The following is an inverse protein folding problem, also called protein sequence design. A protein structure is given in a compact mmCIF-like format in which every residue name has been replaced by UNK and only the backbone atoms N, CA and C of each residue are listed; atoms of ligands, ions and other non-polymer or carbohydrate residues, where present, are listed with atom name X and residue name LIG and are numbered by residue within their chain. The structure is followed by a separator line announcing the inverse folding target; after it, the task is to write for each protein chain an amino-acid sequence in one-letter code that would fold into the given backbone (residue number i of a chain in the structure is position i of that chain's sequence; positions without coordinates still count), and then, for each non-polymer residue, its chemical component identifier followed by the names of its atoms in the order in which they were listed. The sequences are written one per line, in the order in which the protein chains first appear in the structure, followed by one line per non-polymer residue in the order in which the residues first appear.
data_IF_557521298868
#
_entry.id   IF_557521298868
#
_cell.length_a   1.000
_cell.length_b   1.000
_cell.length_c   1.000
_cell.angle_alpha   90.00
_cell.angle_beta   90.00
_cell.angle_gamma   90.00
#
_symmetry.space_group_name_H-M   'P 1'
#
loop_
_entity.id
_entity.type
_entity.pdbx_description
1 polymer ?
#
# COMPACT_ATOMS: atom_id res chain seq x y z
N UNK A 1 1.00 -32.14 -8.83
CA UNK A 1 -0.33 -32.28 -7.95
C UNK A 1 0.35 -32.18 -6.57
N UNK A 2 0.03 -30.65 -6.25
CA UNK A 2 0.18 -30.68 -4.42
C UNK A 2 -0.86 -30.77 -3.52
N UNK A 3 -1.10 -31.70 -2.39
CA UNK A 3 -2.43 -31.95 -2.04
C UNK A 3 -2.65 -30.54 -1.54
N UNK A 4 -4.25 -30.46 -1.51
CA UNK A 4 -5.28 -29.29 -1.18
C UNK A 4 -4.63 -29.29 0.38
N UNK A 5 -3.69 -27.86 0.62
CA UNK A 5 -3.71 -27.46 2.10
C UNK A 5 -4.90 -26.80 2.95
N UNK A 6 -5.17 -28.17 4.30
CA UNK A 6 -6.28 -28.12 4.63
C UNK A 6 -6.29 -26.34 5.22
N UNK A 7 -7.66 -25.92 5.41
CA UNK A 7 -7.96 -24.48 5.86
C UNK A 7 -7.31 -24.52 7.52
N UNK A 8 -6.52 -23.23 7.53
CA UNK A 8 -6.13 -23.25 8.90
C UNK A 8 -7.66 -22.60 9.98
N UNK A 9 -7.35 -23.30 10.99
CA UNK A 9 -8.41 -22.74 11.94
C UNK A 9 -8.26 -21.29 11.96
N UNK A 10 -8.93 -20.01 12.03
CA UNK A 10 -8.95 -19.04 12.35
C UNK A 10 -9.14 -18.75 13.96
N UNK A 11 -8.18 -18.05 14.45
CA UNK A 11 -8.56 -18.40 15.89
C UNK A 11 -9.29 -17.11 16.02
N UNK A 12 -10.47 -17.54 16.46
CA UNK A 12 -11.79 -16.74 16.54
C UNK A 12 -11.40 -16.20 17.71
N UNK A 13 -11.37 -15.57 18.43
CA UNK A 13 -11.53 -14.59 19.46
C UNK A 13 -12.47 -14.73 20.34
N UNK A 14 -12.16 -15.55 22.01
CA UNK A 14 -13.36 -16.14 22.96
C UNK A 14 -13.71 -14.61 23.55
N UNK A 15 -15.08 -14.05 23.04
CA UNK A 15 -15.96 -13.01 23.58
C UNK A 15 -16.56 -13.86 24.73
N UNK A 16 -15.65 -13.68 25.70
CA UNK A 16 -16.02 -13.90 27.64
C UNK A 16 -16.99 -13.55 27.92
N UNK A 17 -18.96 -14.06 27.51
CA UNK A 17 -19.52 -13.82 28.16
C UNK A 17 -20.03 -14.41 29.44
N UNK A 18 -20.77 -14.32 30.11
CA UNK A 18 -20.88 -14.89 31.69
C UNK A 18 -22.03 -16.04 31.93
N UNK A 19 -21.11 -16.90 31.34
CA UNK A 19 -22.50 -17.80 32.45
C UNK A 19 -23.27 -18.16 33.38
N UNK A 20 -24.51 -17.85 32.87
CA UNK A 20 -25.80 -17.68 33.89
C UNK A 20 -26.92 -17.98 33.28
N UNK A 21 -27.27 -19.21 33.57
CA UNK A 21 -28.53 -19.89 33.35
C UNK A 21 -28.57 -21.22 32.38
N UNK A 22 -29.55 -21.56 32.60
CA UNK A 22 -29.49 -23.19 31.43
C UNK A 22 -29.39 -22.54 29.87
N UNK A 23 -27.87 -23.21 29.21
CA UNK A 23 -28.08 -23.02 28.20
C UNK A 23 -29.05 -23.32 27.07
N UNK A 24 -29.29 -22.66 26.59
CA UNK A 24 -30.28 -22.58 25.47
C UNK A 24 -29.43 -23.60 24.19
N UNK A 25 -29.93 -24.44 23.73
CA UNK A 25 -29.32 -25.32 22.99
C UNK A 25 -28.50 -24.27 21.23
N UNK A 26 -29.21 -23.10 21.20
CA UNK A 26 -28.14 -22.08 20.66
C UNK A 26 -27.34 -21.48 21.13
N UNK A 27 -27.12 -21.64 22.74
CA UNK A 27 -25.32 -21.11 23.43
C UNK A 27 -24.70 -22.38 23.07
N UNK A 28 -25.30 -23.62 23.30
CA UNK A 28 -24.49 -24.75 23.53
C UNK A 28 -24.21 -25.13 22.08
N UNK A 29 -24.73 -25.03 20.87
CA UNK A 29 -24.11 -24.86 19.85
C UNK A 29 -23.47 -23.38 19.13
N UNK A 30 -23.66 -22.31 20.05
CA UNK A 30 -21.97 -21.43 19.74
C UNK A 30 -20.65 -21.69 20.53
N UNK A 31 -21.18 -22.22 21.81
CA UNK A 31 -20.20 -22.54 22.26
C UNK A 31 -19.37 -24.05 21.76
N UNK A 32 -19.87 -24.92 21.30
CA UNK A 32 -19.25 -25.94 20.11
C UNK A 32 -18.52 -25.39 19.35
N UNK A 33 -19.09 -24.24 18.30
CA UNK A 33 -18.68 -23.95 16.89
C UNK A 33 -17.46 -22.52 17.99
N UNK A 34 -17.36 -22.05 19.11
CA UNK A 34 -15.89 -21.69 19.25
C UNK A 34 -14.90 -22.89 19.83
N UNK A 35 -15.40 -23.47 20.14
CA UNK A 35 -14.71 -24.49 20.49
C UNK A 35 -13.82 -25.48 19.19
N UNK A 36 -14.27 -25.31 18.13
CA UNK A 36 -13.82 -25.63 17.19
C UNK A 36 -14.71 -27.15 16.78
N UNK A 37 -15.69 -27.69 17.55
CA UNK A 37 -16.49 -28.59 17.53
C UNK A 37 -17.36 -28.67 16.31
N UNK A 38 -17.32 -27.95 15.01
CA UNK A 38 -18.28 -27.55 14.31
C UNK A 38 -18.91 -29.04 14.01
N UNK A 39 -19.02 -29.91 14.11
CA UNK A 39 -19.86 -30.86 13.49
C UNK A 39 -20.80 -31.44 14.28
N UNK A 40 -20.49 -31.26 15.78
CA UNK A 40 -21.46 -30.67 16.95
C UNK A 40 -22.19 -29.76 16.66
N UNK A 41 -21.63 -28.77 16.27
CA UNK A 41 -22.29 -27.25 15.99
C UNK A 41 -23.33 -27.31 15.50
N UNK A 42 -23.31 -27.89 14.48
CA UNK A 42 -24.20 -27.94 13.28
C UNK A 42 -25.49 -28.51 14.16
N UNK A 43 -25.00 -29.81 14.26
CA UNK A 43 -26.17 -30.43 15.07
C UNK A 43 -26.71 -29.85 15.62
N UNK A 44 -26.40 -29.22 16.98
CA UNK A 44 -27.34 -28.55 18.18
C UNK A 44 -28.01 -26.88 17.44
N UNK A 45 -27.22 -26.52 16.38
CA UNK A 45 -27.81 -25.27 15.81
C UNK A 45 -28.97 -25.81 14.48
N UNK A 46 -28.80 -26.78 14.03
CA UNK A 46 -30.28 -27.61 13.61
C UNK A 46 -31.22 -27.66 14.38
N UNK A 47 -31.02 -28.16 15.72
CA UNK A 47 -31.79 -28.62 16.82
C UNK A 47 -32.59 -27.40 17.24
N UNK A 48 -31.89 -26.61 17.70
CA UNK A 48 -32.35 -24.76 17.67
C UNK A 48 -33.23 -24.01 16.90
N UNK A 49 -33.23 -24.31 15.58
CA UNK A 49 -33.97 -23.48 14.37
C UNK A 49 -35.36 -24.68 14.15
N UNK A 50 -35.19 -26.01 14.80
CA UNK A 50 -36.83 -26.88 14.77
C UNK A 50 -37.69 -25.89 15.86
N UNK A 51 -36.91 -25.61 16.86
CA UNK A 51 -37.70 -24.73 17.78
C UNK A 51 -37.67 -23.33 17.50
N UNK A 52 -37.29 -22.85 17.14
CA UNK A 52 -37.53 -21.26 17.17
C UNK A 52 -36.64 -20.82 15.16
N UNK A 53 -37.20 -21.42 13.94
CA UNK A 53 -36.69 -20.99 12.95
C UNK A 53 -36.46 -19.68 12.42
N UNK A 54 -36.42 -18.37 13.69
CA UNK A 54 -36.24 -16.92 13.55
C UNK A 54 -34.99 -16.91 13.73
N UNK A 55 -34.87 -17.86 14.79
CA UNK A 55 -33.15 -17.25 15.57
C UNK A 55 -32.25 -16.83 14.66
N UNK A 56 -31.86 -15.96 14.67
CA UNK A 56 -30.57 -14.95 13.91
C UNK A 56 -29.39 -15.75 14.18
N UNK A 57 -29.03 -16.17 15.29
CA UNK A 57 -27.73 -16.53 16.19
C UNK A 57 -27.90 -17.79 15.89
N UNK A 58 -28.85 -18.93 15.80
CA UNK A 58 -28.67 -20.01 15.51
C UNK A 58 -28.37 -20.26 13.60
N UNK A 59 -28.60 -19.45 12.95
CA UNK A 59 -28.67 -19.38 11.47
C UNK A 59 -26.98 -19.36 11.04
N UNK A 60 -26.77 -17.64 12.20
CA UNK A 60 -25.68 -17.42 11.40
C UNK A 60 -24.51 -18.42 12.05
N UNK A 61 -24.53 -18.68 13.16
CA UNK A 61 -23.27 -20.01 13.45
C UNK A 61 -23.43 -21.46 12.49
N UNK A 62 -25.12 -21.49 12.25
CA UNK A 62 -24.89 -22.57 11.49
C UNK A 62 -24.43 -22.55 10.17
N UNK A 63 -24.52 -21.40 9.77
CA UNK A 63 -24.17 -21.38 8.33
C UNK A 63 -22.51 -21.05 8.60
N UNK A 64 -21.67 -20.65 9.64
CA UNK A 64 -20.63 -20.12 9.69
C UNK A 64 -19.98 -21.65 9.89
N UNK A 65 -20.34 -22.84 10.94
CA UNK A 65 -20.22 -24.02 10.99
C UNK A 65 -20.24 -24.84 9.73
N UNK A 66 -21.26 -24.82 8.66
CA UNK A 66 -20.88 -25.37 7.19
C UNK A 66 -19.90 -24.80 6.63
N UNK A 67 -19.61 -23.63 6.65
CA UNK A 67 -18.19 -22.56 6.00
C UNK A 67 -17.29 -23.80 6.66
N UNK A 68 -17.46 -23.49 7.78
CA UNK A 68 -15.74 -24.39 8.63
C UNK A 68 -15.64 -25.62 8.32
N UNK A 69 -16.62 -26.27 7.72
CA UNK A 69 -16.79 -28.37 7.49
C UNK A 69 -16.88 -28.43 5.63
N UNK A 70 -16.61 -26.96 4.92
CA UNK A 70 -16.32 -27.21 3.72
C UNK A 70 -17.88 -27.24 2.72
N UNK A 71 -18.93 -27.08 3.65
CA UNK A 71 -20.61 -26.92 2.76
C UNK A 71 -20.56 -25.27 2.04
N UNK A 72 -19.68 -24.89 1.47
CA UNK A 72 -19.79 -23.78 1.14
C UNK A 72 -21.47 -23.23 0.64
N UNK A 73 -21.63 -24.24 -0.44
CA UNK A 73 -23.30 -24.66 -1.31
C UNK A 73 -24.12 -24.14 -0.27
N UNK A 74 -23.91 -24.83 0.63
CA UNK A 74 -25.16 -24.16 1.75
C UNK A 74 -24.95 -23.23 2.42
N UNK A 75 -24.13 -22.87 2.88
CA UNK A 75 -23.70 -21.76 3.84
C UNK A 75 -23.77 -20.66 3.07
N UNK A 76 -23.23 -20.55 1.70
CA UNK A 76 -23.03 -19.01 0.95
C UNK A 76 -24.29 -17.94 0.98
N UNK A 77 -25.73 -18.75 0.45
CA UNK A 77 -27.14 -18.11 0.70
C UNK A 77 -27.55 -17.23 1.85
N UNK A 78 -27.27 -18.31 3.02
CA UNK A 78 -27.19 -17.10 4.73
C UNK A 78 -26.28 -16.49 4.79
N UNK A 79 -25.25 -16.95 4.55
CA UNK A 79 -24.13 -15.59 4.95
C UNK A 79 -24.09 -14.63 4.52
N UNK A 80 -24.35 -14.38 3.30
CA UNK A 80 -24.64 -13.29 2.22
C UNK A 80 -25.91 -12.72 2.83
N UNK A 81 -27.15 -13.01 3.34
CA UNK A 81 -28.31 -12.48 3.84
C UNK A 81 -27.43 -11.70 5.07
N UNK A 82 -26.80 -12.56 6.03
CA UNK A 82 -26.46 -11.78 7.37
C UNK A 82 -25.73 -11.03 7.30
N UNK A 83 -24.35 -11.30 6.23
CA UNK A 83 -23.56 -9.92 5.90
C UNK A 83 -23.96 -8.64 5.32
N UNK A 84 -25.23 -8.38 4.49
CA UNK A 84 -26.39 -7.34 4.07
C UNK A 84 -26.91 -7.12 5.00
N UNK A 85 -27.63 -7.83 5.73
CA UNK A 85 -29.04 -7.45 6.57
C UNK A 85 -28.96 -7.38 7.93
N UNK A 86 -27.71 -8.12 8.45
CA UNK A 86 -27.45 -7.86 10.05
C UNK A 86 -27.68 -6.63 10.52
N UNK A 87 -28.21 -6.76 11.49
CA UNK A 87 -28.54 -5.43 12.32
C UNK A 87 -27.42 -5.65 13.21
N UNK A 88 -26.64 -6.47 13.71
CA UNK A 88 -25.58 -6.59 14.69
C UNK A 88 -24.36 -6.89 13.55
N UNK A 89 -23.68 -5.91 13.97
CA UNK A 89 -21.96 -5.47 13.49
C UNK A 89 -21.32 -6.85 13.50
N UNK A 90 -21.36 -6.90 14.67
CA UNK A 90 -19.92 -8.51 14.88
C UNK A 90 -20.53 -9.79 14.05
N UNK A 91 -21.86 -9.98 13.90
CA UNK A 91 -22.22 -11.31 13.19
C UNK A 91 -22.53 -11.15 11.47
N UNK A 92 -22.21 -9.41 11.28
CA UNK A 92 -22.09 -9.59 9.84
C UNK A 92 -20.74 -9.54 9.53
N UNK A 93 -19.58 -9.11 10.72
CA UNK A 93 -18.29 -9.12 10.02
C UNK A 93 -17.94 -10.60 10.00
N UNK A 94 -18.23 -11.88 10.88
CA UNK A 94 -17.52 -13.17 11.06
C UNK A 94 -18.99 -13.26 9.51
N UNK A 95 -19.72 -13.39 9.30
CA UNK A 95 -20.77 -13.56 8.21
C UNK A 95 -20.01 -13.15 6.77
N UNK A 96 -19.66 -12.09 6.70
CA UNK A 96 -18.79 -11.41 5.73
C UNK A 96 -17.38 -12.27 5.39
N UNK A 97 -16.73 -12.12 6.60
CA UNK A 97 -15.18 -13.26 6.57
C UNK A 97 -15.29 -14.68 6.01
N UNK A 98 -16.68 -15.13 6.40
CA UNK A 98 -17.11 -16.82 6.08
C UNK A 98 -17.29 -16.39 4.46
N UNK A 99 -18.03 -15.93 3.97
CA UNK A 99 -18.48 -15.88 2.67
C UNK A 99 -17.40 -15.67 1.84
N UNK A 100 -16.63 -14.24 2.16
CA UNK A 100 -15.61 -14.89 1.16
C UNK A 100 -14.52 -16.19 1.06
N UNK A 101 -14.63 -16.46 2.19
CA UNK A 101 -13.16 -17.62 2.71
C UNK A 101 -14.39 -18.90 1.45
N UNK A 102 -15.80 -19.06 1.76
CA UNK A 102 -16.59 -19.84 0.74
C UNK A 102 -16.10 -19.38 -0.26
N UNK A 103 -16.44 -18.11 -0.81
CA UNK A 103 -16.79 -17.84 -2.70
C UNK A 103 -14.99 -17.92 -2.95
N UNK A 104 -13.92 -17.70 -2.08
CA UNK A 104 -12.92 -18.10 -2.46
C UNK A 104 -12.28 -19.70 -2.99
N UNK A 105 -12.92 -20.55 -2.12
CA UNK A 105 -12.97 -21.92 -2.34
C UNK A 105 -13.94 -22.09 -3.36
N UNK A 106 -14.45 -22.05 -3.73
CA UNK A 106 -15.41 -22.54 -4.97
C UNK A 106 -14.21 -21.83 -6.21
N UNK A 107 -13.61 -21.36 -6.38
CA UNK A 107 -12.49 -20.74 -7.30
C UNK A 107 -13.17 -20.14 -8.81
N UNK A 108 -13.96 -18.96 -8.30
CA UNK A 108 -14.55 -18.19 -9.12
C UNK A 108 -14.02 -16.82 -8.65
N UNK A 109 -13.09 -16.15 -8.96
CA UNK A 109 -11.99 -15.04 -9.17
C UNK A 109 -12.72 -14.21 -9.50
N UNK A 110 -13.83 -13.76 -10.21
CA UNK A 110 -14.81 -12.76 -10.67
C UNK A 110 -15.46 -11.91 -9.74
N UNK A 111 -16.05 -13.03 -8.81
CA UNK A 111 -16.58 -13.05 -7.28
C UNK A 111 -16.05 -12.50 -6.10
N UNK A 112 -14.53 -13.07 -6.09
CA UNK A 112 -13.76 -12.89 -5.11
C UNK A 112 -13.25 -11.50 -4.56
N UNK A 113 -12.58 -10.66 -5.62
CA UNK A 113 -12.46 -9.17 -5.26
C UNK A 113 -13.52 -8.42 -5.40
N UNK A 114 -14.84 -8.69 -5.62
CA UNK A 114 -15.12 -7.66 -5.10
C UNK A 114 -16.26 -7.69 -4.61
N UNK A 115 -16.55 -8.89 -3.36
CA UNK A 115 -16.93 -8.97 -2.33
C UNK A 115 -16.06 -8.67 -0.98
N UNK A 116 -14.77 -9.22 -1.37
CA UNK A 116 -13.98 -8.40 -0.06
C UNK A 116 -13.56 -7.05 -0.22
N UNK A 117 -13.57 -6.69 -1.41
CA UNK A 117 -13.69 -4.91 -0.92
C UNK A 117 -14.78 -4.27 -0.61
N UNK A 118 -16.16 -5.30 -0.57
CA UNK A 118 -17.10 -4.94 -0.09
C UNK A 118 -16.98 -5.02 1.50
N UNK A 119 -16.24 -5.93 2.01
CA UNK A 119 -15.85 -6.19 3.74
C UNK A 119 -14.49 -5.41 3.44
N UNK A 120 -13.82 -4.85 3.25
CA UNK A 120 -12.66 -4.18 3.57
C UNK A 120 -13.28 -2.83 3.43
N UNK A 121 -14.39 -2.13 2.52
CA UNK A 121 -15.06 -0.49 2.82
C UNK A 121 -15.72 -0.64 4.31
N UNK A 122 -16.73 -1.76 4.53
CA UNK A 122 -17.30 -2.18 5.68
C UNK A 122 -16.46 -1.96 7.00
N UNK A 123 -15.16 -2.48 7.01
CA UNK A 123 -14.04 -2.95 8.24
C UNK A 123 -13.12 -2.72 7.68
N UNK A 124 -12.46 -1.33 7.83
CA UNK A 124 -11.35 -1.24 7.03
C UNK A 124 -9.92 -1.03 7.98
N UNK A 125 -10.23 -0.90 9.69
CA UNK A 125 -9.08 -1.42 9.86
C UNK A 125 -9.13 -2.88 10.79
N UNK A 126 -10.09 -3.87 10.20
CA UNK A 126 -10.08 -4.94 11.02
C UNK A 126 -9.09 -5.67 10.31
N UNK A 127 -8.21 -6.20 11.22
CA UNK A 127 -7.14 -7.31 11.19
C UNK A 127 -7.47 -8.99 10.31
N UNK A 128 -8.07 -9.32 10.88
CA UNK A 128 -8.85 -10.56 9.68
C UNK A 128 -9.36 -10.29 8.38
N UNK A 129 -10.14 -8.78 7.95
CA UNK A 129 -10.45 -8.99 7.08
C UNK A 129 -9.63 -7.86 6.21
N UNK A 130 -8.07 -7.71 6.71
CA UNK A 130 -6.98 -6.95 5.97
C UNK A 130 -6.27 -8.48 5.69
N UNK A 131 -6.34 -8.89 6.50
CA UNK A 131 -5.07 -10.50 6.01
C UNK A 131 -6.01 -11.41 4.61
N UNK A 132 -7.67 -10.90 5.06
CA UNK A 132 -8.01 -12.24 4.46
C UNK A 132 -8.38 -11.59 2.71
N UNK A 133 -8.17 -10.06 2.51
CA UNK A 133 -8.17 -9.01 1.32
C UNK A 133 -6.76 -9.28 0.97
N UNK A 134 -5.45 -9.10 1.69
CA UNK A 134 -4.02 -9.42 1.11
C UNK A 134 -3.98 -10.80 0.59
N UNK A 135 -5.05 -11.68 1.16
CA UNK A 135 -4.73 -13.00 0.25
C UNK A 135 -5.66 -12.95 -0.81
N UNK A 136 -6.50 -12.75 -1.06
CA UNK A 136 -7.46 -12.62 -2.35
C UNK A 136 -7.25 -11.80 -3.18
N UNK A 137 -6.70 -10.61 -2.92
CA UNK A 137 -5.38 -9.93 -3.64
C UNK A 137 -4.31 -10.07 -4.66
N UNK A 138 -3.75 -10.97 -3.58
CA UNK A 138 -2.31 -12.20 -3.94
C UNK A 138 -2.92 -12.81 -5.18
N UNK A 139 -3.89 -13.66 -4.57
CA UNK A 139 -4.58 -15.16 -5.80
C UNK A 139 -5.13 -14.32 -6.80
N UNK A 140 -5.66 -13.15 -6.87
CA UNK A 140 -5.94 -12.37 -8.20
C UNK A 140 -4.63 -11.75 -8.42
N UNK A 141 -3.66 -11.33 -8.42
CA UNK A 141 -2.79 -10.56 -9.65
C UNK A 141 -1.88 -12.57 -9.74
N UNK A 142 -1.86 -13.17 -9.22
CA UNK A 142 -1.10 -14.41 -9.39
C UNK A 142 -1.81 -15.29 -10.70
N UNK A 143 -3.44 -14.78 -10.66
CA UNK A 143 -3.99 -15.55 -11.45
C UNK A 143 -3.98 -14.89 -12.72
N UNK A 144 -3.89 -13.16 -12.86
CA UNK A 144 -3.65 -12.62 -13.57
C UNK A 144 -2.74 -12.55 -14.88
N UNK A 145 -1.66 -12.76 -13.58
CA UNK A 145 -0.67 -12.97 -14.27
C UNK A 145 0.27 -13.68 -14.46
N UNK A 146 -0.62 -15.01 -14.56
CA UNK A 146 -0.24 -16.48 -15.41
C UNK A 146 -0.97 -16.30 -16.46
N UNK A 147 -1.70 -15.78 -16.42
CA UNK A 147 -2.95 -15.93 -17.57
C UNK A 147 -2.38 -15.24 -18.58
N UNK A 148 -1.41 -13.29 -18.19
CA UNK A 148 -0.97 -13.00 -19.02
C UNK A 148 0.73 -13.63 -19.94
N UNK A 149 1.22 -14.08 -18.91
CA UNK A 149 2.23 -15.17 -19.35
C UNK A 149 1.73 -16.14 -20.77
N UNK A 150 0.43 -16.74 -20.39
CA UNK A 150 0.35 -17.96 -21.15
C UNK A 150 -0.44 -17.00 -22.32
N UNK A 151 -1.19 -16.57 -22.48
CA UNK A 151 -2.10 -15.53 -23.30
C UNK A 151 -1.66 -14.78 -24.06
N UNK A 152 -0.38 -14.07 -23.69
CA UNK A 152 -0.07 -12.53 -24.27
C UNK A 152 1.82 -12.51 -24.53
N UNK A 153 2.32 -13.85 -24.63
CA UNK A 153 4.03 -14.18 -24.52
C UNK A 153 4.57 -13.01 -24.81
N UNK A 154 3.82 -12.53 -26.28
CA UNK A 154 4.77 -11.69 -27.07
C UNK A 154 4.34 -10.14 -26.79
N UNK A 155 3.11 -9.94 -25.84
CA UNK A 155 3.13 -8.43 -25.53
C UNK A 155 4.38 -7.93 -24.54
N UNK A 156 5.00 -6.45 -24.79
CA UNK A 156 6.03 -5.87 -23.87
C UNK A 156 5.42 -5.71 -22.50
N UNK A 157 3.94 -5.66 -22.33
CA UNK A 157 3.43 -6.24 -20.89
C UNK A 157 4.19 -7.00 -19.85
N UNK A 158 4.25 -8.04 -20.90
CA UNK A 158 4.87 -9.15 -19.68
C UNK A 158 6.28 -9.26 -20.00
N UNK A 159 6.99 -8.31 -20.51
CA UNK A 159 8.24 -7.69 -19.91
C UNK A 159 8.64 -6.54 -18.70
N UNK A 160 7.39 -5.50 -18.73
CA UNK A 160 6.89 -4.76 -17.97
C UNK A 160 6.49 -5.45 -16.54
N UNK A 161 5.55 -5.99 -17.07
CA UNK A 161 5.85 -6.42 -15.16
C UNK A 161 6.22 -7.30 -14.70
N UNK A 162 7.25 -8.38 -15.72
CA UNK A 162 8.38 -9.05 -15.03
C UNK A 162 9.52 -8.36 -14.61
N UNK A 163 9.69 -6.28 -14.93
CA UNK A 163 10.84 -5.90 -14.69
C UNK A 163 10.44 -5.15 -13.32
N UNK A 164 8.91 -4.62 -13.18
CA UNK A 164 8.31 -4.42 -11.92
C UNK A 164 8.17 -5.56 -10.50
N UNK A 165 7.97 -6.92 -11.01
CA UNK A 165 8.20 -7.99 -9.97
C UNK A 165 9.56 -7.80 -9.64
N UNK A 166 10.75 -7.88 -10.48
CA UNK A 166 12.41 -7.83 -10.11
C UNK A 166 12.37 -7.02 -9.35
N UNK A 167 11.89 -4.96 -9.52
CA UNK A 167 12.01 -4.04 -8.29
C UNK A 167 11.53 -4.20 -7.20
N UNK A 168 10.50 -5.31 -7.09
CA UNK A 168 9.93 -5.75 -5.48
C UNK A 168 11.15 -6.36 -4.96
N UNK A 169 11.62 -7.13 -5.46
CA UNK A 169 12.68 -7.72 -5.04
C UNK A 169 14.40 -7.31 -5.22
N UNK A 170 14.28 -5.84 -5.21
CA UNK A 170 15.58 -4.97 -5.67
C UNK A 170 16.83 -6.06 -6.75
N UNK A 171 16.22 -6.70 -7.55
CA UNK A 171 17.16 -7.11 -8.36
C UNK A 171 16.97 -5.98 -9.73
N UNK A 172 17.92 -5.32 -9.61
CA UNK A 172 17.88 -4.22 -9.95
C UNK A 172 18.07 -3.87 -11.98
N UNK A 173 19.02 -4.98 -11.98
CA UNK A 173 19.66 -5.30 -12.88
C UNK A 173 19.04 -6.15 -14.09
N UNK A 174 18.02 -7.23 -13.27
CA UNK A 174 17.20 -8.12 -14.44
C UNK A 174 15.77 -6.93 -14.43
N UNK A 175 15.55 -5.90 -13.84
CA UNK A 175 14.94 -4.70 -14.45
C UNK A 175 15.19 -4.56 -15.27
N UNK A 176 15.81 -4.07 -15.20
CA UNK A 176 16.75 -3.33 -16.63
C UNK A 176 16.62 -3.69 -17.52
N UNK A 177 17.01 -5.01 -17.84
CA UNK A 177 17.12 -6.34 -18.85
C UNK A 177 15.81 -6.64 -19.23
N UNK A 178 14.44 -6.67 -18.39
CA UNK A 178 13.50 -6.51 -18.69
C UNK A 178 12.62 -5.31 -19.46
N UNK A 179 12.82 -4.66 -18.29
CA UNK A 179 12.51 -2.70 -19.34
C UNK A 179 13.25 -2.73 -20.64
N UNK A 180 14.25 -2.96 -20.77
CA UNK A 180 14.77 -3.38 -22.60
C UNK A 180 14.17 -4.12 -23.22
N UNK A 181 13.78 -5.24 -23.24
CA UNK A 181 13.02 -5.89 -23.94
C UNK A 181 11.48 -5.46 -23.89
N UNK A 182 11.00 -4.48 -23.35
CA UNK A 182 9.93 -3.86 -23.45
C UNK A 182 9.91 -3.03 -23.99
N UNK A 183 10.79 -2.17 -24.00
CA UNK A 183 10.88 -0.96 -24.86
C UNK A 183 11.44 -1.55 -26.50
N UNK A 184 12.08 -2.42 -26.49
CA UNK A 184 12.55 -3.46 -28.05
C UNK A 184 11.16 -3.99 -28.69
N UNK A 185 10.13 -4.47 -27.67
CA UNK A 185 8.91 -4.56 -28.40
C UNK A 185 7.69 -3.52 -28.53
N UNK A 186 8.29 -2.38 -27.99
CA UNK A 186 6.90 -1.38 -28.37
C UNK A 186 7.52 0.42 -27.95
N UNK A 187 8.89 0.26 -28.59
CA UNK A 187 9.65 1.70 -28.33
C UNK A 187 8.75 2.92 -28.41
N UNK A 188 7.34 3.43 -28.40
CA UNK A 188 6.11 4.05 -27.89
C UNK A 188 5.69 4.03 -26.53
N UNK A 189 6.21 2.74 -26.21
CA UNK A 189 5.61 3.21 -24.65
C UNK A 189 6.08 3.91 -23.48
N UNK A 190 4.83 4.94 -23.25
CA UNK A 190 5.50 5.89 -22.42
C UNK A 190 5.76 5.10 -20.85
N UNK A 191 6.55 5.72 -20.28
CA UNK A 191 6.98 5.76 -18.87
C UNK A 191 7.93 4.23 -18.66
N UNK A 192 8.47 3.44 -19.52
CA UNK A 192 9.46 2.30 -20.00
C UNK A 192 10.75 3.22 -20.22
N UNK A 193 11.11 4.46 -20.13
CA UNK A 193 12.40 4.69 -20.50
C UNK A 193 12.62 5.46 -19.50
N UNK A 194 11.72 6.30 -18.65
CA UNK A 194 11.48 6.43 -17.08
C UNK A 194 11.99 5.69 -16.50
N UNK A 195 11.43 3.83 -16.15
CA UNK A 195 11.90 3.06 -15.22
C UNK A 195 12.74 2.29 -15.43
N UNK A 196 13.23 1.74 -17.21
CA UNK A 196 14.39 2.10 -17.65
C UNK A 196 15.70 2.48 -16.73
N UNK A 197 16.06 3.83 -16.61
CA UNK A 197 16.44 4.96 -16.41
C UNK A 197 17.02 4.86 -14.91
N UNK A 198 15.62 4.89 -14.14
CA UNK A 198 15.36 4.51 -12.54
C UNK A 198 16.13 3.34 -12.12
N UNK A 199 15.78 1.84 -13.02
CA UNK A 199 16.53 0.85 -12.58
C UNK A 199 18.26 0.83 -12.91
N UNK A 200 18.78 1.70 -13.60
CA UNK A 200 19.84 1.33 -13.84
C UNK A 200 20.56 2.67 -13.19
N UNK A 201 19.97 3.25 -12.38
CA UNK A 201 20.68 4.61 -10.94
C UNK A 201 20.50 3.56 -9.75
N UNK A 202 19.33 2.44 -9.73
CA UNK A 202 19.06 1.42 -8.13
C UNK A 202 20.45 0.92 -8.57
N UNK A 203 20.27 -0.20 -9.48
CA UNK A 203 22.02 -0.81 -9.25
C UNK A 203 22.94 -0.19 -9.64
N UNK A 204 23.00 0.93 -9.94
CA UNK A 204 24.86 1.43 -9.64
C UNK A 204 24.43 3.52 -10.12
N UNK A 205 25.40 3.93 -9.61
CA UNK A 205 25.75 5.82 -9.16
C UNK A 205 27.00 5.49 -10.15
N UNK A 206 27.97 4.59 -10.67
CA UNK A 206 29.08 4.61 -11.33
C UNK A 206 28.65 6.00 -12.74
N UNK A 207 29.64 6.64 -13.21
CA UNK A 207 29.58 7.41 -14.52
C UNK A 207 29.06 6.45 -15.50
N UNK A 208 29.17 5.61 -15.69
CA UNK A 208 28.40 4.72 -16.68
C UNK A 208 27.26 5.02 -16.58
N UNK A 209 26.48 3.87 -15.58
CA UNK A 209 25.56 4.18 -15.58
C UNK A 209 25.16 5.43 -15.31
N UNK A 210 25.51 6.58 -14.44
CA UNK A 210 24.99 8.00 -14.76
C UNK A 210 24.41 8.40 -16.26
N UNK A 211 24.78 8.13 -16.70
CA UNK A 211 25.48 8.38 -18.55
C UNK A 211 24.26 7.64 -19.59
N UNK A 212 23.64 6.37 -18.72
CA UNK A 212 23.12 5.39 -19.45
C UNK A 212 21.74 5.85 -19.13
N UNK A 213 21.81 6.07 -17.90
CA UNK A 213 20.12 6.54 -17.15
C UNK A 213 19.69 7.81 -17.50
N UNK A 214 20.45 8.90 -18.13
CA UNK A 214 20.35 10.02 -18.49
C UNK A 214 19.84 10.17 -20.40
N UNK A 215 20.31 9.05 -20.73
CA UNK A 215 20.18 8.91 -22.33
C UNK A 215 18.67 8.19 -22.13
N UNK A 216 18.51 7.53 -21.27
CA UNK A 216 16.67 6.89 -21.00
C UNK A 216 15.56 7.77 -20.78
N UNK A 217 16.43 8.82 -19.78
CA UNK A 217 15.25 9.96 -19.64
C UNK A 217 15.13 11.04 -20.71
N UNK A 218 16.20 11.21 -21.41
CA UNK A 218 16.09 11.96 -22.41
C UNK A 218 15.19 11.00 -23.80
N UNK A 219 15.14 9.99 -23.29
CA UNK A 219 14.57 9.26 -24.29
C UNK A 219 12.89 9.45 -23.92
N UNK A 220 12.43 9.08 -22.60
CA UNK A 220 11.14 9.10 -22.20
C UNK A 220 10.85 10.91 -22.62
N UNK A 221 11.50 11.44 -22.83
CA UNK A 221 11.57 13.17 -23.20
C UNK A 221 11.07 13.22 -24.53
N UNK A 222 11.58 12.25 -25.20
CA UNK A 222 11.32 12.54 -26.94
C UNK A 222 10.05 12.20 -27.26
N UNK A 223 9.23 10.50 -26.07
CA UNK A 223 7.92 10.58 -26.16
C UNK A 223 6.86 11.07 -25.73
N UNK A 224 7.34 11.76 -24.23
CA UNK A 224 6.72 12.90 -23.64
C UNK A 224 7.19 13.79 -23.20
N UNK A 225 7.58 15.11 -23.88
CA UNK A 225 8.29 16.32 -23.58
C UNK A 225 8.01 16.92 -22.25
N UNK A 226 6.35 16.55 -21.83
CA UNK A 226 5.88 17.35 -20.57
C UNK A 226 5.92 16.22 -19.08
N UNK A 227 7.24 15.32 -19.28
CA UNK A 227 7.38 14.33 -17.85
C UNK A 227 8.35 15.13 -17.11
N UNK A 228 7.90 16.23 -16.22
CA UNK A 228 8.86 16.45 -15.25
C UNK A 228 9.51 15.54 -14.35
N UNK A 229 9.41 14.02 -14.34
CA UNK A 229 10.47 13.13 -13.27
C UNK A 229 11.27 13.37 -14.16
N UNK A 230 11.46 12.83 -15.39
CA UNK A 230 12.50 12.64 -16.12
C UNK A 230 13.22 13.97 -16.60
N UNK A 231 12.64 14.90 -16.71
CA UNK A 231 13.55 16.50 -16.42
C UNK A 231 14.12 16.60 -15.02
N UNK A 232 13.79 16.18 -14.32
CA UNK A 232 14.22 16.52 -12.74
C UNK A 232 15.71 15.22 -12.47
N UNK A 233 15.04 13.95 -12.96
CA UNK A 233 16.01 13.11 -12.87
C UNK A 233 17.90 13.08 -14.18
N UNK A 234 17.18 14.45 -14.96
CA UNK A 234 18.36 14.76 -15.48
C UNK A 234 18.79 15.71 -14.59
N UNK A 235 18.30 16.73 -14.28
CA UNK A 235 18.76 17.81 -13.50
C UNK A 235 19.60 17.07 -12.52
N UNK A 236 19.54 16.49 -11.73
CA UNK A 236 19.99 15.31 -10.90
C UNK A 236 21.52 14.65 -11.09
N UNK A 237 21.41 13.83 -12.10
CA UNK A 237 22.65 13.25 -12.48
C UNK A 237 23.44 14.90 -13.19
N UNK A 238 23.00 15.68 -13.88
CA UNK A 238 24.00 16.63 -14.11
C UNK A 238 24.45 17.50 -12.95
N UNK A 239 23.72 17.61 -11.66
CA UNK A 239 23.96 18.21 -11.17
C UNK A 239 25.12 17.64 -9.94
N UNK A 240 25.28 15.84 -10.30
CA UNK A 240 25.97 15.00 -9.37
C UNK A 240 27.21 15.07 -10.41
N UNK A 241 27.32 15.16 -11.80
CA UNK A 241 28.30 15.46 -12.56
C UNK A 241 28.87 16.77 -12.21
N UNK A 242 28.87 17.81 -11.46
CA UNK A 242 29.44 18.93 -11.55
C UNK A 242 28.79 19.98 -12.75
N UNK A 243 27.70 19.86 -13.32
CA UNK A 243 27.25 20.77 -14.08
C UNK A 243 26.01 21.35 -13.56
N UNK A 244 26.12 22.30 -12.45
CA UNK A 244 24.50 22.37 -11.95
C UNK A 244 23.99 24.00 -12.92
N UNK A 245 25.12 24.65 -13.44
CA UNK A 245 24.12 25.73 -14.33
C UNK A 245 23.11 25.08 -15.62
N UNK A 246 23.58 23.92 -16.03
CA UNK A 246 23.21 22.93 -16.50
C UNK A 246 21.37 21.77 -15.57
N UNK A 247 21.62 21.36 -14.63
CA UNK A 247 21.17 20.83 -13.95
C UNK A 247 20.26 22.15 -13.64
N UNK A 248 20.27 23.18 -13.30
CA UNK A 248 19.14 23.77 -13.34
C UNK A 248 18.37 24.64 -14.04
N UNK A 249 18.71 24.16 -15.50
CA UNK A 249 17.87 24.34 -16.36
C UNK A 249 16.62 23.23 -16.19
N UNK A 250 17.04 21.95 -16.08
CA UNK A 250 16.09 20.78 -15.85
C UNK A 250 15.03 21.18 -14.83
N UNK A 251 15.52 21.65 -14.13
CA UNK A 251 14.96 21.53 -12.40
C UNK A 251 13.65 22.43 -12.52
N UNK A 252 14.04 23.94 -13.19
CA UNK A 252 13.77 24.87 -13.68
C UNK A 252 12.19 24.35 -14.57
N UNK A 253 12.60 23.60 -15.48
CA UNK A 253 11.83 22.94 -16.49
C UNK A 253 10.97 21.84 -15.87
N UNK A 254 11.50 21.22 -14.86
CA UNK A 254 10.63 20.36 -14.00
C UNK A 254 9.60 20.91 -13.10
N UNK A 255 9.72 22.37 -12.77
CA UNK A 255 8.86 23.16 -12.04
C UNK A 255 8.09 23.92 -13.03
N UNK A 256 8.04 24.07 -14.06
CA UNK A 256 7.13 24.93 -15.30
C UNK A 256 6.30 23.69 -15.37
N UNK A 257 6.88 22.46 -15.63
CA UNK A 257 5.74 21.50 -15.46
C UNK A 257 4.75 20.78 -14.44
N UNK A 258 5.71 21.18 -13.54
CA UNK A 258 4.63 20.53 -12.34
C UNK A 258 5.53 21.54 -11.16
N UNK A 259 4.29 22.64 -11.15
CA UNK A 259 4.50 23.69 -9.77
C UNK A 259 4.77 22.90 -8.49
N UNK A 260 3.74 22.04 -7.98
CA UNK A 260 4.12 21.70 -6.67
C UNK A 260 5.06 20.68 -6.78
N UNK A 261 6.16 20.15 -7.78
CA UNK A 261 6.78 19.25 -7.84
C UNK A 261 7.78 19.95 -6.54
N UNK A 262 7.75 19.26 -5.42
CA UNK A 262 8.38 20.07 -3.80
C UNK A 262 10.05 19.59 -4.34
N UNK A 263 10.51 18.10 -4.48
CA UNK A 263 12.47 17.84 -4.90
C UNK A 263 12.82 18.91 -6.09
N UNK A 264 11.95 19.63 -7.13
CA UNK A 264 12.63 20.04 -7.96
C UNK A 264 12.51 21.58 -7.37
N UNK A 265 11.44 22.28 -6.55
CA UNK A 265 11.24 23.54 -6.21
C UNK A 265 12.53 23.57 -4.84
N UNK A 266 12.43 22.54 -4.07
CA UNK A 266 13.63 22.24 -3.36
C UNK A 266 15.22 22.63 -3.63
N UNK A 267 15.26 22.07 -5.00
CA UNK A 267 16.47 21.71 -5.36
C UNK A 267 17.13 22.91 -6.27
N UNK A 268 15.83 23.93 -6.95
CA UNK A 268 16.04 25.14 -7.40
C UNK A 268 16.43 26.52 -6.22
N UNK A 269 15.58 26.17 -5.46
CA UNK A 269 15.72 26.82 -4.32
C UNK A 269 16.88 26.70 -3.62
N UNK A 270 17.68 25.79 -3.01
CA UNK A 270 18.95 25.77 -2.61
C UNK A 270 20.05 26.01 -3.74
N UNK A 271 19.72 26.15 -4.86
CA UNK A 271 20.95 26.33 -5.88
C UNK A 271 20.98 27.57 -5.66
N UNK A 272 19.62 28.86 -5.90
CA UNK A 272 19.75 29.65 -5.92
C UNK A 272 20.09 30.51 -4.44
N UNK A 273 20.10 29.73 -3.07
CA UNK A 273 21.11 30.05 -1.86
C UNK A 273 22.06 30.13 -2.10
N UNK A 274 22.67 29.27 -2.82
CA UNK A 274 24.30 29.02 -3.20
C UNK A 274 24.50 30.49 -4.10
N UNK A 275 23.30 30.46 -4.99
CA UNK A 275 24.15 31.80 -5.77
C UNK A 275 23.96 33.12 -5.04
N UNK A 276 23.54 33.12 -3.99
CA UNK A 276 23.12 33.90 -3.18
C UNK A 276 22.02 35.13 -3.67
N UNK A 277 21.05 34.24 -4.50
CA UNK A 277 19.66 34.78 -5.12
C UNK A 277 18.84 34.73 -4.29
N UNK A 278 18.56 35.16 -2.87
CA UNK A 278 17.89 35.13 -1.86
C UNK A 278 16.46 35.48 -2.29
N UNK A 279 16.20 36.40 -2.70
CA UNK A 279 14.87 36.73 -3.46
C UNK A 279 14.15 36.01 -4.25
N UNK A 280 14.61 35.20 -5.22
CA UNK A 280 14.08 34.08 -5.77
C UNK A 280 13.91 32.80 -5.03
N UNK A 281 15.05 32.51 -4.26
CA UNK A 281 15.15 31.21 -3.17
C UNK A 281 13.95 31.12 -2.80
N UNK A 282 13.47 32.78 -1.86
CA UNK A 282 12.19 32.27 -0.18
C UNK A 282 11.15 31.97 -0.89
N UNK A 283 10.59 32.79 -1.98
CA UNK A 283 9.10 31.72 -2.19
C UNK A 283 9.15 30.24 -2.73
N UNK A 284 10.39 29.69 -3.36
CA UNK A 284 10.20 28.88 -3.47
C UNK A 284 10.36 28.00 -2.51
N UNK A 285 10.76 28.08 -1.25
CA UNK A 285 11.44 27.60 -0.05
C UNK A 285 10.29 27.82 0.82
N UNK A 286 9.36 28.45 0.67
CA UNK A 286 8.26 28.93 1.61
C UNK A 286 7.23 27.94 1.06
N UNK A 287 6.79 27.44 -0.34
CA UNK A 287 5.78 26.82 -0.92
C UNK A 287 6.94 25.48 -0.93
N UNK A 288 7.76 25.00 -0.46
CA UNK A 288 8.20 23.34 -0.32
C UNK A 288 7.78 23.44 1.31
N UNK A 289 7.87 24.23 2.15
CA UNK A 289 7.71 24.40 3.52
C UNK A 289 5.78 24.40 3.68
N UNK A 290 5.53 24.92 2.93
CA UNK A 290 4.10 24.82 3.04
C UNK A 290 2.95 23.56 2.53
N UNK A 291 3.81 22.61 1.54
CA UNK A 291 3.68 21.23 1.21
C UNK A 291 4.10 20.50 1.85
N UNK A 292 5.28 20.63 2.58
CA UNK A 292 6.29 19.65 3.33
C UNK A 292 6.63 20.38 4.70
N UNK A 293 5.59 20.61 5.95
CA UNK A 293 6.46 21.13 6.64
C UNK A 293 7.00 20.36 7.94
N UNK A 294 7.62 19.24 7.67
CA UNK A 294 8.37 18.32 8.01
C UNK A 294 9.70 18.23 7.45
N UNK A 295 9.88 18.98 5.94
CA UNK A 295 11.22 19.11 5.79
C UNK A 295 12.06 19.54 5.93
N UNK A 296 13.22 19.55 6.80
CA UNK A 296 14.29 19.80 7.38
C UNK A 296 15.26 20.66 6.28
N UNK A 297 14.77 19.95 5.08
CA UNK A 297 16.08 20.64 4.12
C UNK A 297 15.65 21.54 3.56
N UNK A 298 14.03 22.28 3.15
CA UNK A 298 13.37 23.29 3.05
C UNK A 298 14.17 24.43 4.20
N UNK A 299 13.16 23.64 5.38
CA UNK A 299 13.78 24.73 6.91
C UNK A 299 15.34 25.06 6.90
N UNK A 300 15.70 24.81 6.75
CA UNK A 300 17.20 25.03 6.62
C UNK A 300 18.03 25.91 5.67
N UNK A 301 17.23 25.33 4.15
CA UNK A 301 17.74 26.46 3.30
C UNK A 301 16.86 27.30 3.60
N UNK A 302 15.40 27.81 3.44
CA UNK A 302 14.97 28.94 4.03
C UNK A 302 15.32 30.40 5.26
N UNK A 303 15.61 29.30 6.19
CA UNK A 303 16.96 29.50 7.25
C UNK A 303 17.58 30.97 6.94
N UNK A 304 18.53 29.93 6.01
CA UNK A 304 20.00 30.22 5.23
C UNK A 304 19.55 32.09 4.37
N UNK A 305 18.24 31.81 3.19
CA UNK A 305 18.05 32.80 3.06
C UNK A 305 17.34 34.03 3.22
N UNK A 306 17.15 33.66 4.69
CA UNK A 306 16.11 34.70 5.25
C UNK A 306 17.50 35.43 6.20
N UNK A 307 17.92 34.50 6.58
CA UNK A 307 19.46 35.17 7.37
C UNK A 307 20.28 35.83 6.69
N UNK A 308 20.63 35.50 4.91
CA UNK A 308 21.40 35.89 4.44
C UNK A 308 20.52 37.74 3.74
N UNK A 309 19.61 37.32 3.29
CA UNK A 309 18.71 38.80 3.22
C UNK A 309 18.53 39.47 4.54
N UNK A 310 18.80 39.56 5.27
CA UNK A 310 18.75 40.60 6.04
C UNK A 310 17.32 40.21 7.20
N UNK A 311 16.51 39.36 6.69
CA UNK A 311 14.99 38.66 7.82
C UNK A 311 15.35 37.70 8.70
N UNK A 312 16.06 38.92 10.00
CA UNK A 312 16.62 37.76 10.64
C UNK A 312 15.87 36.97 11.92
N UNK A 313 14.32 37.98 12.09
CA UNK A 313 13.08 37.62 12.80
C UNK A 313 12.09 36.09 12.35
N UNK A 314 12.63 35.82 10.96
CA UNK A 314 11.89 34.93 9.96
C UNK A 314 13.26 33.96 9.75
N UNK A 315 14.41 33.99 9.57
CA UNK A 315 15.26 32.98 9.86
C UNK A 315 15.21 32.50 11.38
N UNK A 316 14.83 33.05 12.49
CA UNK A 316 14.63 32.72 13.90
C UNK A 316 13.89 31.31 13.61
N UNK A 317 12.73 31.83 13.58
CA UNK A 317 11.54 31.28 13.24
C UNK A 317 11.52 29.90 12.54
N UNK A 318 12.29 29.77 11.48
CA UNK A 318 12.65 28.63 10.69
C UNK A 318 13.93 27.49 11.70
N UNK A 319 14.56 28.90 12.50
CA UNK A 319 15.58 27.66 13.12
C UNK A 319 14.88 27.48 14.34
N UNK A 320 14.07 27.67 14.83
CA UNK A 320 12.94 27.20 15.77
C UNK A 320 11.96 26.04 15.28
N UNK A 321 12.02 25.83 14.12
CA UNK A 321 10.92 24.80 13.75
C UNK A 321 11.61 23.48 13.17
N UNK A 322 13.22 23.53 12.92
CA UNK A 322 14.01 22.56 12.84
C UNK A 322 14.13 22.08 13.75
N UNK A 323 14.84 22.67 15.40
CA UNK A 323 15.10 22.37 16.40
C UNK A 323 14.13 21.56 17.31
N UNK A 324 12.12 21.99 16.99
CA UNK A 324 11.70 21.00 17.20
C UNK A 324 11.36 19.89 16.10
N UNK A 325 11.80 19.60 14.97
CA UNK A 325 11.71 18.91 14.11
C UNK A 325 12.82 17.54 14.76
N UNK A 326 14.12 17.90 14.74
CA UNK A 326 15.46 17.35 14.89
C UNK A 326 15.20 16.90 16.42
N UNK A 327 14.45 17.58 17.54
CA UNK A 327 14.23 17.37 19.28
C UNK A 327 12.69 17.29 19.54
N UNK A 328 12.09 16.54 18.48
CA UNK A 328 10.52 16.53 19.41
C UNK A 328 10.70 16.29 20.44
N UNK A 329 9.42 16.90 21.67
CA UNK A 329 9.37 17.12 22.91
C UNK A 329 9.31 15.71 23.26
N UNK A 330 10.14 15.72 24.26
CA UNK A 330 10.36 14.31 25.46
C UNK A 330 9.11 13.89 25.66
N UNK A 331 7.92 14.39 25.52
CA UNK A 331 6.46 13.32 25.86
C UNK A 331 6.18 12.76 24.43
N UNK A 332 6.07 13.23 23.39
CA UNK A 332 5.75 12.73 22.16
C UNK A 332 6.69 11.20 21.82
N UNK A 333 8.06 11.21 21.73
CA UNK A 333 8.72 10.14 21.73
C UNK A 333 8.70 8.88 22.93
N UNK A 334 8.83 9.30 24.19
CA UNK A 334 8.17 8.70 25.24
C UNK A 334 6.52 8.24 25.30
N UNK A 335 6.28 8.85 25.16
CA UNK A 335 4.55 8.26 24.59
C UNK A 335 4.45 7.48 23.58
N UNK A 336 5.16 7.58 22.42
CA UNK A 336 5.47 6.76 21.23
C UNK A 336 6.20 5.18 21.67
N UNK A 337 7.10 5.53 22.24
CA UNK A 337 8.33 4.31 23.14
C UNK A 337 7.03 3.27 23.97
N UNK A 338 5.99 3.72 24.86
CA UNK A 338 5.20 3.31 25.60
C UNK A 338 4.10 2.88 24.84
N UNK A 339 3.73 2.83 24.50
CA UNK A 339 2.42 2.32 22.87
C UNK A 339 3.27 1.34 22.78
N UNK A 340 4.99 1.34 21.67
CA UNK A 340 5.64 0.25 21.55
C UNK A 340 5.50 -0.89 22.70
N UNK A 341 6.16 -0.28 23.57
CA UNK A 341 6.39 -1.17 24.93
C UNK A 341 5.23 -1.75 25.75
N UNK A 342 4.02 -1.27 25.33
CA UNK A 342 2.52 -2.01 25.35
C UNK A 342 2.22 -3.02 24.90
N UNK A 343 2.83 -3.20 23.51
CA UNK A 343 2.03 -3.72 22.81
C UNK A 343 3.21 -5.33 22.51
N UNK A 344 4.12 -4.97 23.24
CA UNK A 344 5.19 -6.50 23.68
C UNK A 344 4.29 -7.55 24.50
N UNK A 345 3.90 -8.96 23.73
CA UNK A 345 3.50 -9.78 24.73
C UNK A 345 3.97 -9.50 26.11
N UNK A 346 3.53 -9.57 27.12
CA UNK A 346 4.09 -9.94 28.23
C UNK A 346 4.83 -11.09 28.17
N UNK A 347 6.08 -11.34 29.25
CA UNK A 347 6.30 -12.59 29.66
C UNK A 347 5.40 -13.48 30.32
#
# INVERSE_FOLDING_TARGET
MMPVTRLFPCALFALALPLQGADSVTEQGVVAFQQGRYTEARRLLQEALKGDPRDEHARTFLALAQAATGHCAEAVPPLADRFNNSANPDLARLAGIALVQCVVAGGQPAADVPLVGQLEARYPDDADVLYLAARVHMKAFNDATRRMFEKTPASYRVNQLSAEIFETQNKFAEAAAEYRKAIEKNPRALNLHFRLGRAILLESHNPEALALAQKEFEGELALNAEDAAAEFQIGQILNAGGKPDQALVHFQKALELSPDFVEAALAVGRMRVQAKQYADAIPLLEHVVALQPTNEAAHYSLMLAYRNSGQLDKARREQQQLQKLQHPPEGEFTDFLKRLGERAPGK
#
